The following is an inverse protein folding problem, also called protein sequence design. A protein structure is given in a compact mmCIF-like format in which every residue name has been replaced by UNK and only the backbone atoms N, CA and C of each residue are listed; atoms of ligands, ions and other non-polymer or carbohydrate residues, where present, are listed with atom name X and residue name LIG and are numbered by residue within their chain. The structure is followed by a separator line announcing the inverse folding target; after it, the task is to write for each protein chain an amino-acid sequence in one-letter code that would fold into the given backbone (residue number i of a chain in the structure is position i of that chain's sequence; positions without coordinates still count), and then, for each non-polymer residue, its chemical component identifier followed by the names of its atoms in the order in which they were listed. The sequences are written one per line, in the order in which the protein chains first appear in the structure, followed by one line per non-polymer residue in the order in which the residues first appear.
data_IF_092613915460
#
_entry.id   IF_092613915460
#
_cell.length_a   1.000
_cell.length_b   1.000
_cell.length_c   1.000
_cell.angle_alpha   90.00
_cell.angle_beta   90.00
_cell.angle_gamma   90.00
#
_symmetry.space_group_name_H-M   'P 1'
#
loop_
_entity.id
_entity.type
_entity.pdbx_description
1 polymer ?
#
# COMPACT_ATOMS: atom_id res chain seq x y z
N UNK A 1 8.84 -20.32 27.66
CA UNK A 1 7.46 -20.40 26.63
C UNK A 1 7.57 -19.33 25.73
N UNK A 2 7.39 -19.61 24.47
CA UNK A 2 7.02 -18.59 23.54
C UNK A 2 5.69 -18.43 23.45
N UNK A 3 4.72 -17.64 23.39
CA UNK A 3 3.44 -17.67 23.59
C UNK A 3 3.63 -18.03 22.01
N UNK A 4 2.43 -18.67 21.96
CA UNK A 4 1.99 -18.78 20.70
C UNK A 4 0.67 -17.74 20.30
N UNK A 5 1.05 -17.13 19.65
CA UNK A 5 0.44 -16.07 18.58
C UNK A 5 -0.73 -16.57 18.05
N UNK A 6 -1.68 -16.69 18.30
CA UNK A 6 -3.33 -16.61 17.52
C UNK A 6 -3.49 -16.46 16.12
N UNK A 7 -4.51 -16.80 15.50
CA UNK A 7 -4.49 -16.04 13.97
C UNK A 7 -5.07 -14.67 14.34
N UNK A 8 -6.32 -15.01 15.62
CA UNK A 8 -7.08 -13.39 15.59
C UNK A 8 -6.24 -12.96 16.37
N UNK A 9 -4.93 -12.73 16.89
CA UNK A 9 -4.13 -11.79 17.63
C UNK A 9 -3.19 -11.55 16.04
N UNK A 10 -3.08 -12.14 15.57
CA UNK A 10 -2.39 -12.05 14.40
C UNK A 10 -3.20 -11.03 13.26
N UNK A 11 -4.19 -11.06 13.17
CA UNK A 11 -5.09 -10.42 12.28
C UNK A 11 -5.36 -8.88 13.32
N UNK A 12 -5.49 -8.92 14.57
CA UNK A 12 -5.86 -7.86 15.43
C UNK A 12 -4.83 -6.69 15.30
N UNK A 13 -3.19 -7.34 15.58
CA UNK A 13 -2.29 -7.08 15.36
C UNK A 13 -1.69 -6.23 13.58
N UNK A 14 -2.40 -6.81 12.98
CA UNK A 14 -2.74 -6.39 11.00
C UNK A 14 -3.31 -5.37 11.36
N UNK A 15 -4.47 -5.33 12.00
CA UNK A 15 -5.75 -4.07 11.74
C UNK A 15 -4.85 -2.90 12.33
N UNK A 16 -4.03 -2.97 13.52
CA UNK A 16 -3.21 -1.67 14.03
C UNK A 16 -2.20 -1.25 13.34
N UNK A 17 -1.37 -2.25 12.69
CA UNK A 17 -0.40 -1.55 12.26
C UNK A 17 -0.98 -0.88 10.85
N UNK A 18 -1.96 -1.53 10.01
CA UNK A 18 -2.28 -1.31 9.14
C UNK A 18 -2.95 0.32 9.51
N UNK A 19 -3.48 0.47 10.48
CA UNK A 19 -4.02 2.08 11.19
C UNK A 19 -2.87 2.97 11.29
N UNK A 20 -1.70 2.79 11.48
CA UNK A 20 -0.72 3.31 11.91
C UNK A 20 -0.37 3.52 11.09
N UNK A 21 -0.04 2.46 9.52
CA UNK A 21 0.29 3.37 8.25
C UNK A 21 -0.40 4.13 7.92
N UNK A 22 -1.53 4.00 7.85
CA UNK A 22 -2.46 4.90 7.04
C UNK A 22 -2.56 6.52 7.69
N UNK A 23 -2.82 6.20 9.36
CA UNK A 23 -2.44 7.72 9.63
C UNK A 23 -1.11 8.02 9.76
N UNK A 24 -0.40 7.93 9.75
CA UNK A 24 1.27 8.08 9.56
C UNK A 24 0.98 8.71 8.04
N UNK A 25 0.73 8.32 7.02
CA UNK A 25 1.10 8.46 5.52
C UNK A 25 0.04 9.72 5.58
N UNK A 26 -1.11 9.94 6.46
CA UNK A 26 -2.47 10.98 6.25
C UNK A 26 -1.38 12.52 6.62
N UNK A 27 -0.83 12.27 7.87
CA UNK A 27 -0.02 12.79 8.56
C UNK A 27 1.26 13.81 7.83
N UNK A 28 1.53 12.76 7.26
CA UNK A 28 2.64 13.13 6.19
C UNK A 28 2.21 13.51 5.04
N UNK A 29 1.00 13.24 4.29
CA UNK A 29 0.47 14.15 3.42
C UNK A 29 0.34 15.61 3.60
N UNK A 30 -0.90 16.15 4.84
CA UNK A 30 -1.45 16.91 5.72
C UNK A 30 -0.26 17.71 6.00
N UNK A 31 0.47 17.95 6.61
CA UNK A 31 1.75 18.49 7.14
C UNK A 31 2.54 18.92 6.63
N UNK A 32 3.07 17.65 5.72
CA UNK A 32 4.75 17.74 5.18
C UNK A 32 5.47 16.84 5.89
N UNK A 33 6.93 16.78 4.94
CA UNK A 33 8.06 15.71 5.71
C UNK A 33 8.27 16.27 6.61
N UNK A 34 7.81 15.08 7.58
CA UNK A 34 8.35 15.13 8.83
C UNK A 34 7.97 15.68 9.73
N UNK A 35 6.82 16.46 9.80
CA UNK A 35 6.21 17.67 10.28
C UNK A 35 5.34 17.37 11.28
N UNK A 36 5.24 16.05 11.79
CA UNK A 36 3.99 15.28 12.28
C UNK A 36 5.01 14.83 13.82
N UNK A 37 3.75 14.28 14.54
CA UNK A 37 5.16 13.43 16.06
C UNK A 37 4.80 12.10 16.42
N UNK A 38 5.26 11.18 16.74
CA UNK A 38 4.89 10.23 17.17
C UNK A 38 4.10 9.92 17.85
N UNK A 39 3.82 11.21 18.74
CA UNK A 39 2.21 11.11 19.70
C UNK A 39 0.87 11.78 19.15
N UNK A 40 1.51 12.33 17.73
CA UNK A 40 -0.14 12.54 17.19
C UNK A 40 -0.55 11.09 15.94
N UNK A 41 0.83 10.14 15.86
CA UNK A 41 0.31 8.85 15.17
C UNK A 41 -0.35 8.50 16.03
N UNK A 42 -0.02 8.33 17.47
CA UNK A 42 -0.36 7.24 18.67
C UNK A 42 -1.63 7.82 18.57
N UNK A 43 -2.02 9.14 18.62
CA UNK A 43 -3.48 9.45 19.29
C UNK A 43 -4.07 9.02 17.92
N UNK A 44 -3.99 9.33 16.60
CA UNK A 44 -4.82 9.32 15.77
C UNK A 44 -5.21 7.94 15.40
N UNK A 45 -4.21 7.18 15.48
CA UNK A 45 -4.36 5.56 15.44
C UNK A 45 -5.22 4.98 16.65
N UNK A 46 -4.93 5.49 17.56
CA UNK A 46 -5.69 4.88 18.90
C UNK A 46 -4.53 3.73 19.46
N UNK A 47 -3.51 3.98 19.52
CA UNK A 47 -2.54 2.86 20.02
C UNK A 47 -1.48 3.57 21.10
N UNK A 48 -0.22 2.97 21.71
CA UNK A 48 0.28 3.84 22.16
C UNK A 48 1.63 3.84 21.36
N UNK A 49 2.58 4.98 22.35
CA UNK A 49 3.85 4.98 21.12
C UNK A 49 4.92 3.94 21.02
N UNK A 50 4.93 3.28 22.55
CA UNK A 50 5.93 1.68 22.69
C UNK A 50 4.82 0.95 21.29
N UNK A 51 3.87 1.03 21.35
CA UNK A 51 3.61 -0.31 19.95
C UNK A 51 3.97 0.21 18.64
N UNK A 52 3.91 1.79 18.26
CA UNK A 52 4.57 1.78 17.10
C UNK A 52 5.96 2.41 17.03
N UNK A 53 7.20 2.29 18.33
CA UNK A 53 8.27 1.39 18.22
C UNK A 53 8.54 0.15 18.11
N UNK A 54 7.70 -0.49 18.77
CA UNK A 54 7.91 -1.76 18.41
C UNK A 54 7.64 -2.24 16.96
N UNK A 55 6.72 -2.02 16.15
CA UNK A 55 6.65 -2.37 14.65
C UNK A 55 7.41 -1.52 13.81
N UNK A 56 7.76 -0.75 13.91
CA UNK A 56 7.99 0.39 13.08
C UNK A 56 9.94 0.78 13.32
N UNK A 57 10.09 0.77 14.29
CA UNK A 57 11.40 1.71 14.85
C UNK A 57 11.36 2.70 15.66
N UNK A 58 12.45 3.58 15.63
CA UNK A 58 12.58 4.99 16.78
C UNK A 58 12.81 6.34 16.01
N UNK A 59 13.23 6.10 14.75
CA UNK A 59 13.16 7.07 14.04
C UNK A 59 11.61 7.72 13.51
N UNK A 60 11.23 8.62 12.98
CA UNK A 60 10.41 9.40 11.79
C UNK A 60 10.71 8.97 10.71
N UNK A 61 11.73 8.57 10.45
CA UNK A 61 12.18 8.71 9.00
C UNK A 61 12.11 6.66 8.94
N UNK A 62 12.41 5.89 9.73
CA UNK A 62 12.11 4.91 9.80
C UNK A 62 10.92 4.27 9.77
N UNK A 63 9.82 4.84 10.71
CA UNK A 63 8.62 4.80 10.79
C UNK A 63 7.82 4.89 9.50
N UNK A 64 8.14 5.83 8.56
CA UNK A 64 7.68 6.26 7.65
C UNK A 64 8.19 5.59 6.38
N UNK A 65 9.36 5.37 6.24
CA UNK A 65 10.04 3.85 5.03
C UNK A 65 9.24 3.03 5.51
N UNK A 66 8.65 2.56 6.82
CA UNK A 66 7.77 1.15 6.97
C UNK A 66 6.93 0.77 6.20
N UNK A 67 5.82 2.28 6.90
CA UNK A 67 5.22 2.60 6.76
C UNK A 67 4.80 2.95 5.10
N UNK A 68 6.00 3.35 4.07
CA UNK A 68 5.79 3.55 2.08
C UNK A 68 5.61 2.27 1.96
N UNK A 69 6.79 1.15 2.55
CA UNK A 69 6.90 -0.49 2.07
C UNK A 69 5.98 -0.87 2.15
N UNK A 70 5.17 -0.82 3.01
CA UNK A 70 3.75 -1.63 3.32
C UNK A 70 2.76 -0.91 2.71
N UNK A 71 2.72 0.52 1.71
CA UNK A 71 1.24 0.74 1.36
C UNK A 71 2.01 0.42 -0.06
N UNK A 72 3.54 0.49 -0.81
CA UNK A 72 3.98 -0.09 -2.00
C UNK A 72 2.97 -0.85 -2.34
N UNK A 73 3.54 -2.06 -1.40
CA UNK A 73 3.36 -3.45 -1.07
C UNK A 73 2.03 -3.50 -1.78
N UNK A 74 0.71 -2.90 -1.44
CA UNK A 74 -0.33 -3.00 -1.32
C UNK A 74 -1.02 -2.32 -2.89
N UNK A 75 -0.84 -1.34 -2.71
CA UNK A 75 -1.00 -0.87 -4.44
C UNK A 75 -0.74 -1.72 -5.49
N UNK A 76 0.75 -2.54 -5.36
CA UNK A 76 1.33 -3.35 -6.86
C UNK A 76 0.68 -4.54 -6.34
N UNK A 77 -0.13 -4.95 -5.16
CA UNK A 77 -0.71 -6.38 -5.18
C UNK A 77 0.25 -7.19 -4.45
N UNK A 78 0.50 -7.70 -3.44
CA UNK A 78 1.02 -8.94 -2.71
C UNK A 78 1.02 -9.75 -3.49
N UNK A 79 2.46 -10.51 -3.45
CA UNK A 79 2.80 -11.90 -4.34
C UNK A 79 1.39 -12.94 -3.90
N UNK A 80 0.50 -12.94 -2.75
CA UNK A 80 -0.41 -13.25 -2.32
C UNK A 80 -1.67 -13.57 -2.84
N UNK A 81 -1.75 -12.19 -3.94
CA UNK A 81 -3.31 -12.12 -4.27
C UNK A 81 -3.37 -12.30 -6.01
N UNK A 82 -1.48 -12.49 -6.24
CA UNK A 82 -1.76 -13.01 -8.19
C UNK A 82 -2.69 -14.03 -8.37
N UNK A 83 -2.50 -14.99 -7.81
CA UNK A 83 -3.55 -15.69 -8.09
C UNK A 83 -4.93 -15.64 -8.39
N UNK A 84 -5.55 -14.67 -8.24
CA UNK A 84 -6.71 -14.36 -7.82
C UNK A 84 -7.00 -14.22 -9.41
N UNK A 85 -6.75 -13.65 -10.42
CA UNK A 85 -6.53 -13.34 -11.89
C UNK A 85 -6.61 -11.74 -12.11
N UNK A 86 -6.14 -10.62 -12.44
CA UNK A 86 -5.62 -9.82 -13.08
C UNK A 86 -7.23 -8.92 -12.58
N UNK A 87 -8.23 -9.21 -12.41
CA UNK A 87 -9.93 -8.28 -12.49
C UNK A 87 -9.99 -8.69 -10.86
N UNK A 88 -10.09 -9.79 -10.19
CA UNK A 88 -9.78 -9.39 -8.94
C UNK A 88 -8.83 -9.11 -7.96
N UNK A 89 -8.01 -9.26 -8.32
CA UNK A 89 -6.34 -8.39 -8.17
C UNK A 89 -6.84 -6.70 -7.92
N UNK A 90 -7.43 -6.33 -9.11
CA UNK A 90 -7.76 -4.92 -9.25
C UNK A 90 -8.60 -5.05 -8.84
N UNK A 91 -9.71 -5.43 -7.72
CA UNK A 91 -11.41 -5.21 -7.18
C UNK A 91 -10.59 -4.91 -5.80
N UNK A 92 -9.70 -5.89 -5.59
CA UNK A 92 -9.08 -6.25 -3.91
C UNK A 92 -8.02 -4.82 -3.85
N UNK A 93 -6.98 -3.99 -4.74
CA UNK A 93 -6.27 -2.89 -4.73
C UNK A 93 -7.28 -1.80 -4.67
N UNK A 94 -8.07 -1.83 -5.35
CA UNK A 94 -8.88 -0.41 -5.01
C UNK A 94 -9.98 -0.19 -4.67
N UNK A 95 -10.54 -1.84 -3.82
CA UNK A 95 -11.14 -1.45 -2.25
C UNK A 95 -10.31 -1.20 -1.24
N UNK A 96 -8.60 -1.92 -1.09
CA UNK A 96 -7.88 -0.94 0.02
C UNK A 96 -7.61 0.35 -0.68
N UNK A 97 -7.65 0.67 -1.84
CA UNK A 97 -7.42 2.33 -1.58
C UNK A 97 -8.09 3.26 -1.67
N UNK A 98 -9.37 2.67 -1.79
CA UNK A 98 -10.86 3.68 -1.52
C UNK A 98 -10.95 3.76 -0.10
N UNK A 99 -10.09 2.45 1.02
CA UNK A 99 -10.41 2.93 2.15
C UNK A 99 -9.37 3.77 3.15
N UNK A 100 -7.92 3.69 2.44
CA UNK A 100 -6.74 4.25 2.48
C UNK A 100 -6.64 5.79 1.59
N UNK A 101 -7.22 6.44 1.34
CA UNK A 101 -6.76 7.44 0.00
C UNK A 101 -5.84 8.31 0.33
N UNK A 102 -4.99 8.59 1.60
CA UNK A 102 -3.80 9.18 1.78
C UNK A 102 -2.96 8.32 1.17
N UNK A 103 -2.76 7.07 0.96
CA UNK A 103 -1.95 6.51 0.26
C UNK A 103 -1.95 6.44 -1.00
N UNK A 104 -3.12 6.53 -1.83
CA UNK A 104 -2.77 6.83 -3.16
C UNK A 104 -2.40 8.62 -3.50
N UNK A 105 -2.62 9.21 -2.33
CA UNK A 105 -1.95 10.84 -2.81
C UNK A 105 -0.61 10.54 -2.35
N UNK A 106 0.12 9.80 -1.40
CA UNK A 106 1.36 10.19 -1.56
C UNK A 106 2.06 9.75 -1.84
N UNK A 107 1.56 8.50 -2.49
CA UNK A 107 2.05 7.87 -3.56
C UNK A 107 2.74 9.04 -5.39
N UNK A 108 1.55 9.30 -5.52
CA UNK A 108 1.29 10.57 -6.40
C UNK A 108 2.02 11.49 -6.22
N UNK A 109 2.47 11.94 -4.91
CA UNK A 109 3.19 13.14 -4.38
C UNK A 109 4.60 12.65 -4.35
N UNK A 110 4.72 11.66 -4.29
CA UNK A 110 6.61 11.10 -4.35
C UNK A 110 6.93 10.29 -5.71
N UNK A 111 6.21 9.77 -6.18
CA UNK A 111 6.37 8.88 -7.60
C UNK A 111 7.86 9.92 -8.09
N UNK A 112 8.52 9.25 -9.12
CA UNK A 112 9.33 10.40 -9.94
C UNK A 112 10.59 11.41 -8.92
N UNK A 113 9.90 11.56 -7.67
CA UNK A 113 11.03 12.66 -7.03
C UNK A 113 12.49 11.89 -7.00
N UNK A 114 13.54 12.80 -7.34
CA UNK A 114 14.80 12.47 -6.28
C UNK A 114 15.18 12.50 -4.89
N UNK A 115 14.18 11.49 -3.80
CA UNK A 115 14.12 11.61 -2.79
C UNK A 115 14.26 10.26 -2.13
N UNK A 116 14.76 9.97 -0.84
CA UNK A 116 15.11 8.71 -0.34
C UNK A 116 13.47 7.54 -0.92
N UNK A 117 12.35 8.37 -0.42
CA UNK A 117 10.80 7.93 -0.58
C UNK A 117 10.72 7.97 -2.51
N UNK A 118 11.42 8.52 -3.21
CA UNK A 118 10.85 8.20 -4.31
C UNK A 118 11.39 7.58 -4.96
N UNK A 119 12.76 6.76 -4.39
CA UNK A 119 13.68 5.89 -4.83
C UNK A 119 12.89 4.70 -4.05
N UNK A 120 12.12 4.57 -3.66
CA UNK A 120 11.78 3.69 -2.56
C UNK A 120 10.70 3.18 -3.14
N UNK A 121 9.75 3.85 -3.89
CA UNK A 121 8.97 3.68 -4.32
C UNK A 121 9.31 3.28 -5.65
N UNK A 122 10.30 3.31 -6.40
CA UNK A 122 10.90 3.10 -7.78
C UNK A 122 11.53 1.57 -7.78
N UNK A 123 12.06 1.48 -6.41
CA UNK A 123 12.21 -0.12 -6.34
C UNK A 123 11.31 -0.97 -6.20
N UNK A 124 10.54 -0.39 -5.30
CA UNK A 124 9.38 -1.44 -5.35
C UNK A 124 8.30 -1.67 -6.18
N UNK A 125 8.30 -0.43 -7.43
CA UNK A 125 7.32 -0.70 -8.93
C UNK A 125 8.30 -1.50 -9.77
N UNK A 126 9.59 -1.42 -9.60
CA UNK A 126 10.44 -2.42 -10.69
C UNK A 126 9.96 -4.12 -9.61
N UNK A 127 10.38 -4.23 -8.63
CA UNK A 127 10.15 -5.45 -7.93
C UNK A 127 8.46 -6.16 -8.10
N UNK A 128 7.43 -5.20 -8.06
CA UNK A 128 6.14 -5.25 -8.54
C UNK A 128 5.62 -6.00 -9.73
N UNK A 129 6.38 -5.75 -10.50
CA UNK A 129 6.41 -5.42 -12.19
C UNK A 129 6.72 -7.21 -12.52
N UNK A 130 8.16 -7.70 -12.02
CA UNK A 130 8.81 -8.89 -12.00
C UNK A 130 7.94 -9.55 -11.40
N UNK A 131 7.21 -9.41 -10.25
CA UNK A 131 6.05 -10.35 -9.16
C UNK A 131 5.11 -10.62 -10.81
N UNK A 132 4.42 -9.82 -11.34
CA UNK A 132 3.12 -9.35 -12.18
C UNK A 132 3.43 -9.93 -13.12
N UNK A 133 4.71 -10.10 -14.25
CA UNK A 133 5.05 -10.84 -14.87
C UNK A 133 5.42 -12.38 -14.91
N UNK A 134 5.41 -12.43 -13.47
CA UNK A 134 5.77 -13.87 -13.30
C UNK A 134 4.20 -14.72 -12.91
N UNK A 135 3.65 -14.23 -12.63
CA UNK A 135 2.00 -14.52 -12.84
C UNK A 135 0.89 -14.73 -13.80
N UNK A 136 1.54 -13.58 -14.65
CA UNK A 136 0.71 -13.03 -16.13
C UNK A 136 1.70 -13.42 -17.03
N UNK A 137 2.57 -14.61 -17.32
CA UNK A 137 3.93 -14.68 -18.50
C UNK A 137 3.22 -14.58 -19.92
N UNK A 138 2.37 -14.60 -20.01
CA UNK A 138 1.89 -14.49 -21.51
C UNK A 138 1.56 -12.76 -21.76
N UNK A 139 1.80 -11.94 -20.48
CA UNK A 139 0.72 -10.46 -21.08
C UNK A 139 2.24 -10.30 -21.51
N UNK A 140 2.33 -9.41 -21.76
CA UNK A 140 4.04 -8.16 -22.57
C UNK A 140 3.46 -7.26 -21.11
N UNK A 141 5.22 -6.53 -21.68
CA UNK A 141 5.33 -5.51 -20.89
C UNK A 141 4.11 -4.09 -20.93
N UNK A 142 4.24 -4.02 -22.15
CA UNK A 142 2.99 -3.19 -22.70
C UNK A 142 1.38 -3.29 -21.71
N UNK A 143 1.06 -4.37 -22.05
CA UNK A 143 -0.20 -4.90 -20.87
C UNK A 143 0.03 -5.13 -19.68
N UNK A 144 1.31 -5.10 -19.07
CA UNK A 144 1.00 -4.61 -17.39
C UNK A 144 1.40 -3.34 -17.48
N UNK A 145 2.35 -2.51 -17.88
CA UNK A 145 1.72 -1.13 -17.85
C UNK A 145 0.38 -0.56 -17.92
N UNK A 146 -0.79 -1.19 -19.11
CA UNK A 146 -1.82 -1.04 -19.23
C UNK A 146 -2.87 -1.36 -18.16
N UNK A 147 -2.51 -2.25 -17.72
CA UNK A 147 -3.25 -2.95 -16.55
C UNK A 147 -3.45 -1.96 -15.49
N UNK A 148 -1.79 -1.62 -14.96
CA UNK A 148 -1.66 -0.91 -13.90
C UNK A 148 -1.87 0.92 -14.15
N UNK A 149 -2.59 1.19 -15.50
CA UNK A 149 -2.71 2.37 -15.81
C UNK A 149 -4.56 2.51 -15.63
N UNK A 150 -4.78 1.24 -16.22
CA UNK A 150 -6.30 0.87 -15.20
C UNK A 150 -6.75 0.54 -14.05
N UNK A 151 -5.93 0.02 -13.16
CA UNK A 151 -5.79 0.53 -12.11
C UNK A 151 -5.95 1.12 -11.57
N UNK A 152 -5.02 2.49 -11.81
CA UNK A 152 -4.99 3.71 -11.34
C UNK A 152 -5.80 4.30 -11.72
N UNK A 153 -6.83 4.03 -12.73
CA UNK A 153 -7.75 4.97 -13.31
C UNK A 153 -8.81 4.60 -12.41
N UNK A 154 -9.30 2.96 -12.40
CA UNK A 154 -10.45 2.64 -11.44
C UNK A 154 -10.48 3.22 -9.73
N UNK A 155 -9.20 3.78 -9.20
CA UNK A 155 -9.43 4.27 -8.22
C UNK A 155 -9.55 5.52 -8.28
N UNK A 156 -8.81 6.73 -9.28
CA UNK A 156 -9.17 7.82 -9.25
C UNK A 156 -10.91 8.41 -9.78
N UNK A 157 -11.39 7.54 -10.64
CA UNK A 157 -13.08 7.32 -11.42
C UNK A 157 -13.40 6.77 -10.79
N UNK A 158 -13.21 5.94 -9.46
CA UNK A 158 -14.85 5.94 -8.55
C UNK A 158 -14.88 4.34 -8.68
N UNK A 159 -14.20 3.54 -10.55
CA UNK A 159 -15.37 2.21 -10.91
C UNK A 159 -15.86 1.77 -9.58
N UNK A 160 -17.07 1.32 -10.20
CA UNK A 160 -17.58 0.09 -9.58
C UNK A 160 -17.28 -0.76 -9.90
N UNK A 161 -17.41 -2.19 -8.93
CA UNK A 161 -16.61 -3.99 -8.94
C UNK A 161 -17.36 -4.23 -10.83
N UNK A 162 -19.02 -3.88 -11.17
CA UNK A 162 -19.38 -3.67 -12.48
C UNK A 162 -18.51 -3.69 -13.36
N UNK A 163 -17.71 -2.26 -13.40
CA UNK A 163 -16.84 -1.10 -14.33
C UNK A 163 -15.71 -2.07 -14.25
N UNK A 164 -15.06 -2.46 -13.53
CA UNK A 164 -14.07 -3.43 -12.70
C UNK A 164 -13.99 -4.06 -13.65
N UNK A 165 -15.05 -5.46 -13.87
CA UNK A 165 -15.39 -6.48 -14.33
C UNK A 165 -15.36 -6.08 -15.77
N UNK A 166 -15.98 -5.51 -16.59
CA UNK A 166 -16.03 -5.24 -17.62
C UNK A 166 -14.93 -4.93 -18.13
N UNK A 167 -14.02 -3.79 -17.54
CA UNK A 167 -12.98 -3.58 -18.60
C UNK A 167 -12.05 -4.60 -18.33
N UNK A 168 -11.68 -5.44 -16.71
CA UNK A 168 -10.32 -6.47 -16.78
C UNK A 168 -10.92 -7.47 -17.43
N UNK A 169 -12.23 -7.81 -17.34
CA UNK A 169 -12.42 -9.14 -18.46
C UNK A 169 -11.18 -9.77 -19.59
N UNK A 170 -11.09 -8.37 -19.82
CA UNK A 170 -9.93 -8.55 -21.30
C UNK A 170 -8.25 -9.34 -21.15
N UNK A 171 -8.12 -9.18 -19.68
CA UNK A 171 -7.29 -10.06 -19.26
C UNK A 171 -7.34 -10.79 -18.40
#
# INVERSE_FOLDING_TARGET
MKEVVTPEDQDFMNDKYFRICDELLRLEVVKGHLNWSVSEVARASEVTRSLIYYYFGKSKEELLEEASRHMIHTIYGNSDNAHLGVENRCKKVVGFLRKNPNLFVYWYKNRGKDNSVGRLIEEKEERAFKVIKSYYPNLDETEIYIIQALQISAVAMQWDDETIERVFSKY
#
